data_IF_410264737001
#
_entry.id   IF_410264737001
#
_cell.length_a   1.000
_cell.length_b   1.000
_cell.length_c   1.000
_cell.angle_alpha   90.00
_cell.angle_beta   90.00
_cell.angle_gamma   90.00
#
_symmetry.space_group_name_H-M   'P 1'
#
loop_
_entity.id
_entity.type
_entity.pdbx_description
1 polymer ?
2 non-polymer ?
3 non-polymer ?
4 water ?
#
# COMPACT_ATOMS: atom_id res chain seq x y z
N UNK A 1 -21.01 17.38 2.47
CA UNK A 1 -19.85 17.30 1.54
C UNK A 1 -19.90 16.06 0.66
N UNK A 2 -19.50 16.20 -0.59
CA UNK A 2 -19.23 15.06 -1.47
C UNK A 2 -17.74 14.72 -1.42
N UNK A 3 -17.43 13.43 -1.30
CA UNK A 3 -16.06 12.96 -1.30
C UNK A 3 -15.82 12.03 -2.50
N UNK A 4 -14.70 12.21 -3.18
CA UNK A 4 -14.34 11.35 -4.30
C UNK A 4 -13.13 10.51 -3.94
N UNK A 5 -13.34 9.21 -3.87
CA UNK A 5 -12.23 8.28 -3.72
C UNK A 5 -11.87 7.83 -5.12
N UNK A 6 -10.59 7.66 -5.38
CA UNK A 6 -10.17 7.24 -6.71
C UNK A 6 -9.37 5.92 -6.68
N UNK A 7 -9.61 5.05 -7.66
CA UNK A 7 -9.06 3.72 -7.65
C UNK A 7 -10.13 2.63 -7.61
N UNK A 8 -9.72 1.37 -7.69
CA UNK A 8 -10.68 0.28 -7.84
C UNK A 8 -10.40 -0.96 -6.98
N UNK A 9 -9.39 -0.91 -6.12
CA UNK A 9 -9.03 -2.08 -5.34
C UNK A 9 -9.55 -2.09 -3.91
N UNK A 10 -8.96 -2.94 -3.07
CA UNK A 10 -9.46 -3.11 -1.71
C UNK A 10 -9.24 -1.90 -0.83
N UNK A 11 -8.15 -1.19 -1.10
CA UNK A 11 -7.77 0.02 -0.37
C UNK A 11 -8.83 1.11 -0.55
N UNK A 12 -9.32 1.24 -1.77
CA UNK A 12 -10.32 2.24 -2.10
C UNK A 12 -11.68 1.89 -1.52
N UNK A 13 -11.96 0.59 -1.38
CA UNK A 13 -13.19 0.15 -0.74
C UNK A 13 -13.16 0.57 0.73
N UNK A 14 -12.04 0.26 1.38
CA UNK A 14 -11.86 0.67 2.76
C UNK A 14 -11.96 2.18 2.90
N UNK A 15 -11.40 2.90 1.93
CA UNK A 15 -11.54 4.35 1.92
C UNK A 15 -13.00 4.75 1.80
N UNK A 16 -13.69 4.20 0.80
CA UNK A 16 -15.11 4.49 0.61
C UNK A 16 -15.92 4.07 1.82
N UNK A 17 -15.57 2.92 2.38
CA UNK A 17 -16.19 2.42 3.60
C UNK A 17 -16.06 3.40 4.78
N UNK A 18 -14.85 3.90 5.00
CA UNK A 18 -14.57 4.76 6.14
C UNK A 18 -15.18 6.15 5.92
N UNK A 19 -15.01 6.68 4.71
CA UNK A 19 -15.54 8.00 4.39
C UNK A 19 -17.05 8.05 4.59
N UNK A 20 -17.72 6.93 4.31
CA UNK A 20 -19.17 6.87 4.37
C UNK A 20 -19.69 6.92 5.80
N UNK A 21 -18.86 6.50 6.73
CA UNK A 21 -19.22 6.56 8.14
C UNK A 21 -19.14 7.99 8.66
N UNK A 22 -18.61 8.88 7.83
CA UNK A 22 -18.35 10.26 8.25
C UNK A 22 -19.62 11.10 8.31
N UNK A 23 -19.69 11.97 9.31
CA UNK A 23 -20.88 12.78 9.52
C UNK A 23 -20.88 14.05 8.66
N UNK A 24 -19.77 14.31 7.97
CA UNK A 24 -19.63 15.53 7.17
C UNK A 24 -20.07 15.30 5.74
N UNK A 25 -20.23 14.02 5.37
CA UNK A 25 -20.33 13.63 3.97
C UNK A 25 -21.77 13.30 3.53
N UNK A 26 -22.27 14.04 2.55
CA UNK A 26 -23.59 13.77 1.96
C UNK A 26 -23.48 12.64 0.94
N UNK A 27 -22.43 12.69 0.12
CA UNK A 27 -22.22 11.70 -0.93
C UNK A 27 -20.77 11.25 -1.06
N UNK A 28 -20.58 9.95 -1.29
CA UNK A 28 -19.26 9.41 -1.56
C UNK A 28 -19.22 8.80 -2.95
N UNK A 29 -18.34 9.32 -3.80
CA UNK A 29 -18.18 8.78 -5.14
C UNK A 29 -16.91 7.93 -5.19
N UNK A 30 -16.95 6.85 -5.95
CA UNK A 30 -15.74 6.08 -6.18
C UNK A 30 -15.58 5.95 -7.67
N UNK A 31 -14.38 6.23 -8.16
CA UNK A 31 -14.16 6.25 -9.60
C UNK A 31 -12.87 5.56 -9.98
N UNK A 32 -12.97 4.41 -10.66
CA UNK A 32 -14.26 3.78 -11.01
C UNK A 32 -14.92 3.05 -9.84
N UNK A 33 -14.11 2.59 -8.90
CA UNK A 33 -14.62 1.75 -7.84
C UNK A 33 -14.76 0.31 -8.30
N UNK A 34 -15.65 -0.43 -7.66
CA UNK A 34 -16.01 -1.76 -8.09
C UNK A 34 -17.34 -2.10 -7.43
N UNK A 35 -17.90 -3.26 -7.75
CA UNK A 35 -19.31 -3.53 -7.44
C UNK A 35 -19.56 -3.98 -6.01
N UNK A 36 -18.51 -4.41 -5.31
CA UNK A 36 -18.66 -4.75 -3.91
C UNK A 36 -18.70 -3.50 -3.06
N UNK A 37 -18.43 -2.38 -3.72
CA UNK A 37 -18.12 -1.12 -3.07
C UNK A 37 -19.38 -0.25 -3.02
N UNK A 38 -20.47 -0.81 -3.53
CA UNK A 38 -21.60 0.00 -3.98
C UNK A 38 -22.49 0.51 -2.87
N UNK A 39 -22.45 -0.16 -1.72
CA UNK A 39 -23.19 0.28 -0.54
C UNK A 39 -22.46 1.46 0.11
N UNK A 40 -21.18 1.58 -0.19
CA UNK A 40 -20.35 2.64 0.39
C UNK A 40 -20.23 3.84 -0.55
N UNK A 41 -20.12 3.57 -1.85
CA UNK A 41 -19.77 4.60 -2.83
C UNK A 41 -20.58 4.49 -4.12
N UNK A 42 -21.28 5.56 -4.49
CA UNK A 42 -21.89 5.67 -5.80
C UNK A 42 -20.79 5.63 -6.84
N UNK A 43 -20.72 4.53 -7.61
CA UNK A 43 -19.65 4.34 -8.56
C UNK A 43 -19.72 5.39 -9.66
N UNK A 44 -18.60 5.57 -10.37
CA UNK A 44 -18.47 6.60 -11.39
C UNK A 44 -17.55 6.10 -12.48
N UNK A 45 -18.09 5.96 -13.69
CA UNK A 45 -17.40 5.18 -14.73
C UNK A 45 -16.18 5.89 -15.32
N UNK A 46 -15.54 6.74 -14.54
CA UNK A 46 -14.35 7.39 -15.02
C UNK A 46 -13.14 6.60 -14.55
N UNK A 47 -12.33 6.11 -15.48
CA UNK A 47 -11.14 5.38 -15.10
C UNK A 47 -10.13 6.38 -14.57
N UNK A 48 -9.13 5.88 -13.82
CA UNK A 48 -8.25 6.74 -13.04
C UNK A 48 -7.05 7.28 -13.84
N UNK A 49 -6.89 6.82 -15.07
CA UNK A 49 -5.90 7.44 -15.94
C UNK A 49 -6.52 8.67 -16.58
N UNK A 50 -7.82 8.82 -16.37
CA UNK A 50 -8.62 9.83 -17.03
C UNK A 50 -8.57 11.14 -16.24
N UNK A 51 -7.37 11.68 -16.05
CA UNK A 51 -7.19 12.83 -15.18
C UNK A 51 -8.16 13.96 -15.52
N UNK A 52 -8.47 14.10 -16.81
CA UNK A 52 -9.29 15.19 -17.29
C UNK A 52 -10.78 14.97 -17.00
N UNK A 53 -11.24 13.74 -17.17
CA UNK A 53 -12.61 13.42 -16.83
C UNK A 53 -12.81 13.36 -15.32
N UNK A 54 -11.74 13.03 -14.60
CA UNK A 54 -11.82 13.05 -13.14
C UNK A 54 -11.90 14.50 -12.65
N UNK A 55 -11.01 15.35 -13.15
CA UNK A 55 -11.04 16.76 -12.79
C UNK A 55 -12.38 17.37 -13.16
N UNK A 56 -12.85 17.04 -14.36
CA UNK A 56 -14.07 17.61 -14.89
C UNK A 56 -15.26 17.14 -14.08
N UNK A 57 -15.25 15.87 -13.72
CA UNK A 57 -16.36 15.32 -12.96
C UNK A 57 -16.43 16.03 -11.61
N UNK A 58 -15.31 15.99 -10.90
CA UNK A 58 -15.21 16.51 -9.53
C UNK A 58 -15.53 18.02 -9.45
N UNK A 59 -14.99 18.78 -10.40
CA UNK A 59 -15.26 20.21 -10.49
C UNK A 59 -16.75 20.48 -10.62
N UNK A 60 -17.41 19.68 -11.46
CA UNK A 60 -18.80 19.94 -11.79
C UNK A 60 -19.77 19.34 -10.78
N UNK A 61 -19.33 18.33 -10.05
CA UNK A 61 -20.19 17.62 -9.11
C UNK A 61 -19.95 18.01 -7.66
N UNK A 62 -19.25 19.13 -7.48
CA UNK A 62 -19.07 19.73 -6.17
C UNK A 62 -18.38 18.79 -5.17
N UNK A 63 -17.27 18.20 -5.59
CA UNK A 63 -16.52 17.32 -4.70
C UNK A 63 -15.67 18.17 -3.78
N UNK A 64 -15.97 18.08 -2.49
CA UNK A 64 -15.27 18.90 -1.52
C UNK A 64 -13.91 18.34 -1.16
N UNK A 65 -13.74 17.04 -1.31
CA UNK A 65 -12.49 16.37 -0.96
C UNK A 65 -12.32 15.15 -1.84
N UNK A 66 -11.19 15.10 -2.55
CA UNK A 66 -10.83 13.93 -3.34
C UNK A 66 -9.67 13.19 -2.70
N UNK A 67 -9.83 11.88 -2.56
CA UNK A 67 -8.74 11.04 -2.05
C UNK A 67 -8.26 10.13 -3.17
N UNK A 68 -6.96 10.17 -3.44
CA UNK A 68 -6.41 9.41 -4.55
C UNK A 68 -5.78 8.12 -4.04
N UNK A 69 -6.35 6.98 -4.41
CA UNK A 69 -5.90 5.71 -3.87
C UNK A 69 -4.61 5.13 -4.40
N UNK A 70 -4.46 4.94 -5.73
CA UNK A 70 -3.26 4.36 -6.35
C UNK A 70 -2.15 5.37 -6.69
N UNK A 71 -0.94 4.85 -6.89
CA UNK A 71 0.24 5.68 -7.01
C UNK A 71 0.56 6.18 -8.41
N UNK A 72 0.15 5.46 -9.45
CA UNK A 72 0.48 5.90 -10.80
C UNK A 72 -0.12 7.27 -11.07
N UNK A 73 -1.41 7.45 -10.77
CA UNK A 73 -1.98 8.78 -11.00
C UNK A 73 -1.21 9.86 -10.25
N UNK A 74 -0.72 9.52 -9.07
CA UNK A 74 0.06 10.45 -8.25
C UNK A 74 1.42 10.69 -8.87
N UNK A 75 2.08 9.59 -9.26
CA UNK A 75 3.39 9.65 -9.90
C UNK A 75 3.27 10.52 -11.14
N UNK A 76 2.13 10.37 -11.84
CA UNK A 76 1.89 11.10 -13.06
C UNK A 76 1.13 12.40 -12.86
N UNK A 77 0.94 12.78 -11.60
CA UNK A 77 0.55 14.14 -11.27
C UNK A 77 -0.94 14.45 -11.30
N UNK A 78 -1.78 13.47 -11.01
CA UNK A 78 -3.21 13.73 -11.00
C UNK A 78 -3.55 14.84 -10.02
N UNK A 79 -2.75 14.94 -8.95
CA UNK A 79 -2.95 15.94 -7.91
C UNK A 79 -2.78 17.35 -8.47
N UNK A 80 -1.66 17.60 -9.14
CA UNK A 80 -1.38 18.92 -9.70
C UNK A 80 -2.56 19.41 -10.55
N UNK A 81 -3.17 18.48 -11.28
CA UNK A 81 -4.28 18.82 -12.16
C UNK A 81 -5.49 19.31 -11.37
N UNK A 82 -5.79 18.64 -10.26
CA UNK A 82 -6.95 19.02 -9.47
C UNK A 82 -6.77 20.41 -8.89
N UNK A 83 -5.55 20.72 -8.46
CA UNK A 83 -5.22 22.02 -7.90
C UNK A 83 -5.32 23.14 -8.93
N UNK A 84 -4.88 22.88 -10.16
CA UNK A 84 -5.15 23.81 -11.27
C UNK A 84 -6.64 24.11 -11.44
N UNK A 85 -7.48 23.10 -11.20
CA UNK A 85 -8.92 23.28 -11.30
C UNK A 85 -9.51 23.90 -10.04
N UNK A 86 -8.70 24.03 -9.00
CA UNK A 86 -9.14 24.72 -7.81
C UNK A 86 -9.71 23.74 -6.82
N UNK A 87 -9.43 22.46 -7.05
CA UNK A 87 -10.10 21.37 -6.36
C UNK A 87 -9.33 20.93 -5.13
N UNK A 88 -10.06 20.59 -4.09
CA UNK A 88 -9.48 20.24 -2.80
C UNK A 88 -9.15 18.74 -2.83
N UNK A 89 -7.87 18.40 -2.73
CA UNK A 89 -7.46 17.01 -2.93
C UNK A 89 -6.34 16.54 -2.00
N UNK A 90 -6.41 15.28 -1.57
CA UNK A 90 -5.43 14.76 -0.64
C UNK A 90 -4.47 13.79 -1.33
N UNK A 91 -3.20 14.16 -1.38
CA UNK A 91 -2.21 13.37 -2.10
C UNK A 91 -1.04 14.26 -2.46
N UNK A 92 0.12 13.68 -2.83
CA UNK A 92 1.32 14.42 -3.21
C UNK A 92 1.28 14.98 -4.62
N UNK A 93 1.99 16.08 -4.81
CA UNK A 93 2.28 16.62 -6.14
C UNK A 93 3.19 15.64 -6.88
N UNK A 94 3.26 15.76 -8.19
CA UNK A 94 4.16 14.95 -9.01
C UNK A 94 5.60 15.08 -8.48
N UNK A 95 5.95 16.29 -8.04
CA UNK A 95 7.26 16.51 -7.45
C UNK A 95 7.46 15.68 -6.18
N UNK A 96 6.44 15.57 -5.35
CA UNK A 96 6.58 14.89 -4.07
C UNK A 96 6.51 13.37 -4.29
N UNK A 97 5.61 12.94 -5.18
CA UNK A 97 5.41 11.53 -5.45
C UNK A 97 6.69 10.88 -5.94
N UNK A 98 7.71 11.70 -6.21
CA UNK A 98 8.96 11.19 -6.71
C UNK A 98 9.57 10.29 -5.64
N UNK A 99 9.17 10.52 -4.39
CA UNK A 99 9.73 9.81 -3.26
C UNK A 99 9.41 8.33 -3.38
N UNK A 100 8.30 8.00 -4.05
CA UNK A 100 8.02 6.60 -4.36
C UNK A 100 8.36 6.26 -5.80
N UNK A 101 8.27 7.27 -6.67
CA UNK A 101 8.37 7.03 -8.10
C UNK A 101 9.77 6.67 -8.56
N UNK A 102 10.78 7.28 -7.96
CA UNK A 102 12.17 6.96 -8.25
C UNK A 102 12.92 6.49 -7.00
N UNK A 103 13.24 5.20 -6.93
CA UNK A 103 13.94 4.67 -5.77
C UNK A 103 15.34 5.23 -5.66
N UNK A 104 15.95 5.59 -6.77
CA UNK A 104 17.24 6.27 -6.70
C UNK A 104 17.09 7.56 -5.86
N UNK A 105 16.12 8.39 -6.26
CA UNK A 105 15.81 9.62 -5.55
C UNK A 105 15.67 9.41 -4.04
N UNK A 106 14.96 8.35 -3.65
CA UNK A 106 14.69 8.10 -2.24
C UNK A 106 15.91 7.56 -1.54
N UNK A 107 16.76 6.83 -2.27
CA UNK A 107 17.97 6.28 -1.69
C UNK A 107 18.89 7.44 -1.42
N UNK A 108 19.04 8.30 -2.42
CA UNK A 108 19.90 9.47 -2.36
C UNK A 108 19.48 10.43 -1.25
N UNK A 109 18.17 10.67 -1.13
CA UNK A 109 17.62 11.58 -0.12
C UNK A 109 17.94 11.07 1.28
N UNK A 110 17.63 9.80 1.51
CA UNK A 110 17.94 9.17 2.79
C UNK A 110 19.42 9.27 3.12
N UNK A 111 20.26 9.04 2.13
CA UNK A 111 21.71 9.20 2.24
C UNK A 111 22.05 10.63 2.64
N UNK A 112 21.61 11.57 1.80
CA UNK A 112 21.84 12.99 2.02
C UNK A 112 21.39 13.45 3.41
N UNK A 113 20.26 12.91 3.87
CA UNK A 113 19.62 13.36 5.11
C UNK A 113 19.74 12.34 6.22
N UNK A 114 20.76 11.50 6.11
CA UNK A 114 21.10 10.55 7.17
C UNK A 114 19.85 9.82 7.70
N UNK A 115 19.07 9.23 6.80
CA UNK A 115 17.99 8.33 7.19
C UNK A 115 18.41 6.87 6.99
N UNK A 116 18.18 6.03 8.00
CA UNK A 116 18.64 4.63 7.95
C UNK A 116 18.03 3.84 6.80
N UNK A 117 18.90 3.29 5.95
CA UNK A 117 18.46 2.42 4.87
C UNK A 117 19.62 1.50 4.45
N UNK A 118 19.33 0.52 3.59
CA UNK A 118 20.37 -0.36 3.11
C UNK A 118 21.41 0.43 2.32
N UNK A 119 22.66 0.04 2.46
CA UNK A 119 23.74 0.62 1.68
C UNK A 119 23.56 0.20 0.22
N UNK A 120 23.95 1.07 -0.72
CA UNK A 120 23.57 0.88 -2.12
C UNK A 120 24.46 1.61 -3.13
N UNK A 121 24.26 1.27 -4.40
CA UNK A 121 24.65 2.12 -5.53
C UNK A 121 23.59 2.00 -6.62
N UNK A 122 23.57 2.96 -7.54
CA UNK A 122 22.58 2.93 -8.60
C UNK A 122 23.28 2.98 -9.96
N UNK A 123 22.84 2.12 -10.89
CA UNK A 123 23.55 1.96 -12.16
C UNK A 123 22.70 2.22 -13.40
N UNK A 124 23.36 2.67 -14.47
CA UNK A 124 22.74 2.80 -15.77
C UNK A 124 23.49 1.95 -16.79
N UNK A 125 24.69 1.52 -16.40
CA UNK A 125 25.48 0.59 -17.20
C UNK A 125 25.39 -0.83 -16.66
N UNK A 126 25.05 -1.78 -17.53
CA UNK A 126 24.98 -3.18 -17.15
C UNK A 126 26.34 -3.69 -16.68
N UNK A 127 27.37 -3.41 -17.48
CA UNK A 127 28.75 -3.81 -17.15
C UNK A 127 29.15 -3.34 -15.77
N UNK A 128 28.84 -2.08 -15.46
CA UNK A 128 29.26 -1.52 -14.20
C UNK A 128 28.45 -2.07 -13.04
N UNK A 129 27.18 -2.35 -13.30
CA UNK A 129 26.32 -2.99 -12.31
C UNK A 129 26.84 -4.40 -11.98
N UNK A 130 27.15 -5.16 -13.02
CA UNK A 130 27.62 -6.54 -12.88
C UNK A 130 28.93 -6.61 -12.11
N UNK A 131 29.82 -5.67 -12.41
CA UNK A 131 31.11 -5.62 -11.72
C UNK A 131 30.92 -5.31 -10.23
N UNK A 132 29.88 -4.54 -9.92
CA UNK A 132 29.52 -4.23 -8.54
C UNK A 132 28.90 -5.42 -7.82
N UNK A 133 28.07 -6.18 -8.54
CA UNK A 133 27.56 -7.43 -7.99
C UNK A 133 28.71 -8.38 -7.70
N UNK A 134 29.68 -8.44 -8.61
CA UNK A 134 30.78 -9.37 -8.45
C UNK A 134 31.77 -8.90 -7.37
N UNK A 135 31.67 -7.63 -6.99
CA UNK A 135 32.51 -7.09 -5.92
C UNK A 135 31.86 -7.31 -4.55
N UNK A 136 30.58 -7.00 -4.44
CA UNK A 136 29.85 -7.14 -3.19
C UNK A 136 29.43 -8.58 -2.87
N UNK A 137 29.30 -9.40 -3.91
CA UNK A 137 28.83 -10.76 -3.70
C UNK A 137 27.36 -10.85 -3.28
N UNK A 138 26.85 -12.07 -3.18
CA UNK A 138 25.47 -12.29 -2.78
C UNK A 138 25.43 -12.74 -1.32
N UNK A 139 24.31 -12.51 -0.61
CA UNK A 139 23.05 -11.91 -1.10
C UNK A 139 23.17 -10.44 -1.48
N UNK A 140 22.31 -10.02 -2.40
CA UNK A 140 22.31 -8.66 -2.90
C UNK A 140 20.91 -8.41 -3.47
N UNK A 141 20.44 -7.17 -3.38
CA UNK A 141 19.09 -6.86 -3.84
C UNK A 141 19.13 -5.93 -5.06
N UNK A 142 18.45 -6.35 -6.12
CA UNK A 142 18.46 -5.61 -7.38
C UNK A 142 17.09 -4.95 -7.54
N UNK A 143 17.08 -3.62 -7.59
CA UNK A 143 15.83 -2.88 -7.67
C UNK A 143 15.72 -1.97 -8.88
N UNK A 144 14.65 -2.12 -9.65
CA UNK A 144 14.34 -1.15 -10.70
C UNK A 144 14.01 0.20 -10.06
N UNK A 145 14.47 1.27 -10.68
CA UNK A 145 14.26 2.61 -10.14
C UNK A 145 12.78 3.00 -10.12
N UNK A 146 12.12 2.88 -11.28
CA UNK A 146 10.77 3.36 -11.44
C UNK A 146 9.77 2.28 -11.09
N UNK A 147 8.49 2.56 -11.30
CA UNK A 147 7.44 1.77 -10.67
C UNK A 147 7.48 0.27 -11.00
N UNK A 148 7.42 -0.07 -12.29
CA UNK A 148 7.65 -1.45 -12.70
C UNK A 148 6.62 -2.46 -12.15
N UNK A 149 5.61 -1.96 -11.43
CA UNK A 149 4.40 -2.73 -11.15
C UNK A 149 4.42 -3.56 -9.87
N UNK A 150 5.48 -3.40 -9.07
CA UNK A 150 5.64 -4.21 -7.86
C UNK A 150 6.46 -5.46 -8.11
N UNK A 151 6.54 -5.86 -9.38
CA UNK A 151 7.25 -7.07 -9.81
C UNK A 151 8.66 -6.76 -10.28
N UNK A 152 9.27 -5.74 -9.69
CA UNK A 152 10.59 -5.31 -10.11
C UNK A 152 11.64 -5.27 -9.02
N UNK A 153 11.46 -6.10 -8.00
CA UNK A 153 12.47 -6.28 -6.97
C UNK A 153 12.90 -7.74 -6.89
N UNK A 154 14.20 -7.98 -6.97
CA UNK A 154 14.75 -9.32 -6.92
C UNK A 154 15.72 -9.46 -5.75
N UNK A 155 15.43 -10.35 -4.81
CA UNK A 155 16.41 -10.65 -3.78
C UNK A 155 17.25 -11.82 -4.26
N UNK A 156 18.48 -11.54 -4.68
CA UNK A 156 19.36 -12.55 -5.27
C UNK A 156 20.24 -13.24 -4.22
N UNK A 157 20.19 -14.56 -4.21
CA UNK A 157 21.02 -15.35 -3.32
C UNK A 157 22.34 -15.73 -3.99
N UNK A 158 22.39 -15.58 -5.32
CA UNK A 158 23.63 -15.79 -6.09
C UNK A 158 23.96 -14.58 -6.94
N UNK A 159 25.22 -14.47 -7.35
CA UNK A 159 25.61 -13.39 -8.25
C UNK A 159 25.06 -13.64 -9.66
N UNK A 160 24.82 -14.90 -9.97
CA UNK A 160 24.27 -15.26 -11.27
C UNK A 160 22.81 -14.84 -11.34
N UNK A 161 22.11 -14.97 -10.22
CA UNK A 161 20.73 -14.50 -10.11
C UNK A 161 20.66 -12.97 -10.28
N UNK A 162 21.64 -12.27 -9.70
CA UNK A 162 21.66 -10.82 -9.74
C UNK A 162 22.00 -10.33 -11.14
N UNK A 163 23.03 -10.91 -11.73
CA UNK A 163 23.47 -10.48 -13.04
C UNK A 163 22.39 -10.74 -14.12
N UNK A 164 21.61 -11.79 -13.94
CA UNK A 164 20.48 -12.08 -14.82
C UNK A 164 19.45 -10.96 -14.77
N UNK A 165 19.14 -10.50 -13.57
CA UNK A 165 18.15 -9.45 -13.39
C UNK A 165 18.63 -8.12 -13.97
N UNK A 166 19.90 -7.81 -13.72
CA UNK A 166 20.54 -6.65 -14.32
C UNK A 166 20.48 -6.73 -15.84
N UNK A 167 20.48 -7.95 -16.37
CA UNK A 167 20.36 -8.15 -17.81
C UNK A 167 18.95 -7.85 -18.31
N UNK A 168 17.94 -8.26 -17.56
CA UNK A 168 16.55 -7.97 -17.94
C UNK A 168 16.32 -6.48 -17.84
N UNK A 169 16.75 -5.90 -16.73
CA UNK A 169 16.47 -4.49 -16.44
C UNK A 169 17.21 -3.56 -17.38
N UNK A 170 18.52 -3.73 -17.46
CA UNK A 170 19.36 -2.78 -18.18
C UNK A 170 19.60 -3.17 -19.65
N UNK A 171 19.90 -4.43 -19.93
CA UNK A 171 20.13 -4.83 -21.32
C UNK A 171 18.83 -5.07 -22.13
N UNK A 172 17.79 -5.60 -21.49
CA UNK A 172 16.52 -5.86 -22.20
C UNK A 172 15.49 -4.75 -21.93
N UNK A 173 15.77 -3.91 -20.94
CA UNK A 173 14.83 -2.86 -20.51
C UNK A 173 13.45 -3.42 -20.18
N UNK A 174 13.43 -4.54 -19.46
CA UNK A 174 12.19 -5.22 -19.11
C UNK A 174 11.10 -4.19 -18.84
N UNK A 175 11.41 -3.24 -17.97
CA UNK A 175 10.41 -2.27 -17.53
C UNK A 175 10.59 -0.89 -18.16
N UNK A 176 11.21 -0.83 -19.33
CA UNK A 176 11.37 0.45 -20.01
C UNK A 176 12.25 1.41 -19.25
N UNK A 177 11.75 2.62 -19.03
CA UNK A 177 12.47 3.65 -18.28
C UNK A 177 12.49 3.34 -16.78
N UNK A 178 11.48 2.60 -16.34
CA UNK A 178 11.41 2.13 -14.96
C UNK A 178 12.69 1.37 -14.58
N UNK A 179 13.22 0.60 -15.54
CA UNK A 179 14.45 -0.18 -15.34
C UNK A 179 15.65 0.42 -16.07
N UNK A 180 15.48 1.61 -16.64
CA UNK A 180 16.58 2.33 -17.29
C UNK A 180 17.70 2.55 -16.29
N UNK A 181 17.33 2.57 -15.02
CA UNK A 181 18.26 2.76 -13.93
C UNK A 181 17.96 1.74 -12.84
N UNK A 182 19.00 1.32 -12.13
CA UNK A 182 18.87 0.23 -11.16
C UNK A 182 19.52 0.56 -9.81
N UNK A 183 18.79 0.34 -8.73
CA UNK A 183 19.39 0.38 -7.39
C UNK A 183 19.84 -1.03 -7.01
N UNK A 184 21.11 -1.15 -6.64
CA UNK A 184 21.63 -2.38 -6.06
C UNK A 184 21.97 -2.04 -4.60
N UNK A 185 21.37 -2.78 -3.67
CA UNK A 185 21.56 -2.49 -2.26
C UNK A 185 21.79 -3.77 -1.44
N UNK A 186 22.20 -3.59 -0.19
CA UNK A 186 22.53 -4.71 0.68
C UNK A 186 21.29 -5.46 1.15
N UNK A 187 21.46 -6.77 1.32
CA UNK A 187 20.39 -7.61 1.84
C UNK A 187 20.26 -7.44 3.37
N UNK A 188 19.08 -7.04 3.82
CA UNK A 188 18.82 -6.87 5.24
C UNK A 188 17.78 -7.93 5.67
N UNK A 189 17.70 -8.21 6.97
CA UNK A 189 16.72 -9.17 7.45
C UNK A 189 16.03 -8.76 8.75
N UNK A 190 14.94 -9.45 9.06
CA UNK A 190 14.27 -9.18 10.31
C UNK A 190 12.78 -9.05 10.08
N UNK A 191 12.09 -8.47 11.05
CA UNK A 191 10.67 -8.20 10.92
C UNK A 191 10.46 -7.01 9.98
N UNK A 192 9.56 -7.19 9.03
CA UNK A 192 9.19 -6.13 8.12
C UNK A 192 7.79 -5.61 8.52
N UNK A 193 7.63 -4.30 8.57
CA UNK A 193 6.33 -3.73 8.92
C UNK A 193 6.09 -2.41 8.22
N UNK A 194 4.83 -2.01 8.14
CA UNK A 194 4.47 -0.78 7.47
C UNK A 194 4.14 0.32 8.45
N UNK A 195 4.83 1.44 8.29
CA UNK A 195 4.51 2.64 9.04
C UNK A 195 3.96 3.71 8.10
N UNK A 196 2.66 3.88 8.11
CA UNK A 196 2.03 4.94 7.34
C UNK A 196 1.76 6.14 8.22
N UNK A 197 1.83 7.34 7.64
CA UNK A 197 1.55 8.56 8.37
C UNK A 197 0.91 9.62 7.48
N UNK A 198 0.03 10.42 8.08
CA UNK A 198 -0.51 11.61 7.44
C UNK A 198 0.52 12.76 7.47
N UNK A 199 0.94 13.19 6.29
CA UNK A 199 2.02 14.17 6.17
C UNK A 199 1.55 15.42 5.41
N UNK A 200 1.92 16.59 5.91
CA UNK A 200 1.78 17.80 5.13
C UNK A 200 2.92 18.72 5.50
N UNK A 201 3.78 19.01 4.53
CA UNK A 201 5.04 19.64 4.85
C UNK A 201 5.79 18.81 5.88
N UNK A 202 6.13 19.43 7.01
CA UNK A 202 6.92 18.76 8.04
C UNK A 202 6.03 18.13 9.09
N UNK A 203 4.73 18.42 9.03
CA UNK A 203 3.79 17.85 9.97
C UNK A 203 3.50 16.37 9.69
N UNK A 204 3.83 15.54 10.67
CA UNK A 204 3.63 14.11 10.58
C UNK A 204 2.61 13.66 11.62
N UNK A 205 1.62 12.91 11.18
CA UNK A 205 0.67 12.29 12.09
C UNK A 205 0.66 10.79 11.86
N UNK A 206 1.39 10.05 12.72
CA UNK A 206 1.58 8.62 12.52
C UNK A 206 0.27 7.86 12.65
N UNK A 207 0.14 6.81 11.84
CA UNK A 207 -0.92 5.83 11.98
C UNK A 207 -0.37 4.60 12.71
N UNK A 208 -1.26 3.73 13.16
CA UNK A 208 -0.85 2.46 13.77
C UNK A 208 -0.17 1.63 12.70
N UNK A 209 0.76 0.76 13.09
CA UNK A 209 1.53 -0.01 12.11
C UNK A 209 0.88 -1.35 11.74
N UNK A 210 1.30 -1.88 10.59
CA UNK A 210 0.77 -3.14 10.06
C UNK A 210 1.87 -3.99 9.45
N UNK A 211 1.57 -5.26 9.22
CA UNK A 211 2.51 -6.18 8.58
C UNK A 211 1.76 -7.07 7.62
N UNK A 212 2.38 -7.38 6.48
CA UNK A 212 1.70 -8.23 5.51
C UNK A 212 2.54 -9.38 5.00
N UNK A 213 1.87 -10.37 4.41
CA UNK A 213 2.55 -11.47 3.74
C UNK A 213 2.64 -11.16 2.26
N UNK A 214 3.85 -10.83 1.83
CA UNK A 214 4.11 -10.49 0.44
C UNK A 214 4.16 -11.75 -0.41
N UNK A 215 4.27 -12.91 0.25
CA UNK A 215 4.52 -14.17 -0.45
C UNK A 215 3.28 -15.04 -0.65
N UNK A 216 3.31 -15.84 -1.72
CA UNK A 216 2.13 -16.51 -2.23
C UNK A 216 1.60 -17.61 -1.32
N UNK A 217 2.46 -18.55 -0.96
CA UNK A 217 2.01 -19.75 -0.26
C UNK A 217 2.43 -19.75 1.20
N UNK A 218 1.72 -20.55 2.00
CA UNK A 218 1.97 -20.64 3.44
C UNK A 218 3.44 -20.89 3.75
N UNK A 219 3.81 -20.71 5.01
CA UNK A 219 5.21 -20.79 5.39
C UNK A 219 6.03 -19.82 4.57
N UNK A 220 5.36 -18.85 3.96
CA UNK A 220 6.00 -17.82 3.15
C UNK A 220 6.92 -18.43 2.08
N UNK A 221 6.40 -19.43 1.39
CA UNK A 221 7.10 -20.01 0.24
C UNK A 221 6.30 -19.72 -1.02
N UNK A 222 6.99 -19.52 -2.14
CA UNK A 222 6.32 -19.26 -3.40
C UNK A 222 6.73 -17.93 -4.03
N UNK A 223 6.16 -17.61 -5.20
CA UNK A 223 6.42 -16.30 -5.83
C UNK A 223 5.90 -15.18 -4.96
N UNK A 224 6.21 -13.94 -5.34
CA UNK A 224 5.70 -12.80 -4.60
C UNK A 224 4.25 -12.54 -4.97
N UNK A 225 3.57 -11.76 -4.15
CA UNK A 225 2.22 -11.29 -4.46
C UNK A 225 2.11 -9.79 -4.16
N UNK A 226 0.91 -9.26 -4.33
CA UNK A 226 0.64 -7.88 -3.95
C UNK A 226 0.04 -7.82 -2.55
N UNK A 227 0.14 -8.94 -1.82
CA UNK A 227 -0.40 -9.01 -0.47
C UNK A 227 -1.42 -10.12 -0.31
N UNK A 228 -1.12 -11.07 0.57
CA UNK A 228 -2.00 -12.22 0.80
C UNK A 228 -2.71 -12.10 2.13
N UNK A 229 -2.70 -10.90 2.68
CA UNK A 229 -3.33 -10.64 3.96
C UNK A 229 -2.40 -9.90 4.92
N UNK A 230 -2.98 -9.11 5.82
CA UNK A 230 -2.19 -8.41 6.82
C UNK A 230 -2.99 -8.26 8.10
N UNK A 231 -2.44 -7.52 9.05
CA UNK A 231 -3.08 -7.38 10.34
C UNK A 231 -2.45 -6.27 11.15
N UNK A 232 -3.24 -5.69 12.05
CA UNK A 232 -2.78 -4.61 12.92
C UNK A 232 -3.54 -4.75 14.23
N UNK A 233 -2.84 -4.61 15.39
CA UNK A 233 -1.42 -4.24 15.52
C UNK A 233 -0.43 -5.35 15.13
N UNK A 234 0.85 -5.05 15.27
CA UNK A 234 1.87 -6.07 15.13
C UNK A 234 2.49 -6.28 16.52
N UNK A 235 2.09 -7.37 17.21
CA UNK A 235 2.29 -7.53 18.65
C UNK A 235 3.77 -7.62 19.03
N UNK A 236 4.57 -8.17 18.12
CA UNK A 236 5.96 -8.50 18.44
C UNK A 236 6.89 -7.32 18.18
N UNK A 237 6.32 -6.17 17.85
CA UNK A 237 7.13 -4.97 17.68
C UNK A 237 6.69 -3.94 18.70
N UNK A 238 7.65 -3.40 19.46
CA UNK A 238 7.32 -2.62 20.64
C UNK A 238 6.74 -1.27 20.24
N UNK A 239 6.22 -0.55 21.22
CA UNK A 239 5.63 0.76 20.98
C UNK A 239 6.73 1.81 20.88
N UNK A 240 7.88 1.49 21.47
CA UNK A 240 9.03 2.39 21.43
C UNK A 240 9.75 2.24 20.11
N UNK A 241 9.71 1.02 19.56
CA UNK A 241 10.23 0.76 18.23
C UNK A 241 9.59 1.74 17.26
N UNK A 242 8.26 1.80 17.30
CA UNK A 242 7.48 2.61 16.37
C UNK A 242 7.68 4.10 16.62
N UNK A 243 7.59 4.53 17.87
CA UNK A 243 7.81 5.92 18.21
C UNK A 243 9.18 6.41 17.71
N UNK A 244 10.14 5.48 17.66
CA UNK A 244 11.51 5.78 17.28
C UNK A 244 11.70 5.95 15.78
N UNK A 245 11.02 5.12 14.99
CA UNK A 245 11.10 5.20 13.53
C UNK A 245 10.37 6.44 13.04
N UNK A 246 9.37 6.86 13.81
CA UNK A 246 8.62 8.07 13.51
C UNK A 246 9.52 9.30 13.60
N UNK A 247 10.42 9.26 14.57
CA UNK A 247 11.24 10.43 14.89
C UNK A 247 12.55 10.44 14.10
N UNK A 248 13.11 9.26 13.83
CA UNK A 248 14.40 9.17 13.13
C UNK A 248 14.28 8.90 11.63
N UNK A 249 13.07 8.55 11.17
CA UNK A 249 12.85 8.19 9.78
C UNK A 249 11.78 9.06 9.13
N UNK A 250 10.58 9.01 9.68
CA UNK A 250 9.40 9.52 9.00
C UNK A 250 9.35 11.04 9.02
N UNK A 251 9.49 11.62 10.21
CA UNK A 251 9.56 13.07 10.34
C UNK A 251 10.77 13.67 9.60
N UNK A 252 11.95 13.05 9.72
CA UNK A 252 13.11 13.50 8.93
C UNK A 252 12.89 13.42 7.42
N UNK A 253 12.12 12.44 6.98
CA UNK A 253 11.84 12.28 5.55
C UNK A 253 10.92 13.40 5.09
N UNK A 254 9.87 13.64 5.88
CA UNK A 254 8.92 14.72 5.60
C UNK A 254 9.65 16.04 5.51
N UNK A 255 10.50 16.30 6.50
CA UNK A 255 11.24 17.56 6.56
C UNK A 255 12.19 17.65 5.37
N UNK A 256 12.85 16.54 5.06
CA UNK A 256 13.74 16.47 3.91
C UNK A 256 13.02 16.81 2.62
N UNK A 257 11.78 16.35 2.48
CA UNK A 257 11.06 16.59 1.25
C UNK A 257 10.74 18.08 1.07
N UNK A 258 10.30 18.71 2.16
CA UNK A 258 10.08 20.16 2.19
C UNK A 258 11.33 20.91 1.75
N UNK A 259 12.46 20.56 2.35
CA UNK A 259 13.71 21.25 2.10
C UNK A 259 14.35 20.89 0.76
N UNK A 260 13.63 20.14 -0.07
CA UNK A 260 14.09 19.90 -1.43
C UNK A 260 13.10 20.43 -2.47
N UNK A 261 12.25 21.38 -2.07
CA UNK A 261 11.28 21.95 -2.99
C UNK A 261 10.26 20.92 -3.43
N UNK A 262 10.15 19.84 -2.66
CA UNK A 262 9.24 18.76 -2.97
C UNK A 262 8.35 18.47 -1.77
N UNK A 263 7.68 19.50 -1.26
CA UNK A 263 6.89 19.36 -0.05
C UNK A 263 5.81 18.28 -0.23
N UNK A 264 5.64 17.47 0.80
CA UNK A 264 4.77 16.30 0.71
C UNK A 264 3.53 16.44 1.57
N UNK A 265 2.37 16.40 0.90
CA UNK A 265 1.09 16.21 1.56
C UNK A 265 0.51 14.90 1.03
N UNK A 266 -0.11 14.12 1.90
CA UNK A 266 -0.61 12.82 1.48
C UNK A 266 -0.35 11.78 2.55
N UNK A 267 -0.37 10.51 2.15
CA UNK A 267 0.09 9.46 3.03
C UNK A 267 1.52 9.07 2.66
N UNK A 268 2.43 9.14 3.62
CA UNK A 268 3.76 8.63 3.34
C UNK A 268 3.84 7.23 3.94
N UNK A 269 4.30 6.29 3.14
CA UNK A 269 4.36 4.90 3.55
C UNK A 269 5.84 4.53 3.70
N UNK A 270 6.25 4.25 4.94
CA UNK A 270 7.58 3.71 5.17
C UNK A 270 7.48 2.21 5.45
N UNK A 271 7.84 1.41 4.45
CA UNK A 271 8.02 0.00 4.68
C UNK A 271 9.37 -0.16 5.32
N UNK A 272 9.40 -0.75 6.51
CA UNK A 272 10.61 -0.79 7.32
C UNK A 272 11.04 -2.23 7.67
N UNK A 273 12.36 -2.39 7.80
CA UNK A 273 12.98 -3.64 8.23
C UNK A 273 13.62 -3.41 9.60
N UNK A 274 13.05 -3.98 10.65
CA UNK A 274 13.70 -3.88 11.95
C UNK A 274 14.89 -4.84 11.97
N UNK A 275 16.09 -4.30 11.75
CA UNK A 275 17.30 -5.12 11.70
C UNK A 275 17.91 -5.19 13.11
N UNK A 276 18.99 -5.96 13.24
CA UNK A 276 19.73 -6.02 14.50
C UNK A 276 20.46 -4.69 14.73
N UNK A 277 20.44 -3.83 13.72
CA UNK A 277 20.94 -2.46 13.85
C UNK A 277 19.80 -1.46 14.04
N UNK A 278 18.58 -1.95 14.21
CA UNK A 278 17.44 -1.06 14.34
C UNK A 278 16.65 -0.92 13.05
N UNK A 279 15.70 0.01 13.03
CA UNK A 279 14.83 0.17 11.88
C UNK A 279 15.59 0.77 10.69
N UNK A 280 15.33 0.24 9.50
CA UNK A 280 15.91 0.75 8.26
C UNK A 280 14.88 0.78 7.14
N UNK A 281 14.99 1.78 6.26
CA UNK A 281 14.01 1.93 5.19
C UNK A 281 14.30 1.00 4.01
N UNK A 282 13.34 0.12 3.73
CA UNK A 282 13.33 -0.68 2.51
C UNK A 282 12.88 0.22 1.35
N UNK A 283 11.86 1.04 1.61
CA UNK A 283 11.27 1.91 0.60
C UNK A 283 10.22 2.88 1.17
N UNK A 284 10.00 3.97 0.46
CA UNK A 284 8.81 4.81 0.68
C UNK A 284 7.75 4.59 -0.40
N UNK A 285 6.47 4.59 0.01
CA UNK A 285 5.38 4.78 -0.92
C UNK A 285 4.71 6.11 -0.61
N UNK A 286 4.07 6.67 -1.61
CA UNK A 286 3.49 8.00 -1.51
C UNK A 286 1.97 7.96 -1.36
N UNK A 287 1.45 6.84 -0.89
CA UNK A 287 0.00 6.72 -0.65
C UNK A 287 -0.32 5.60 0.34
N UNK A 288 -1.60 5.43 0.67
CA UNK A 288 -2.05 4.28 1.48
C UNK A 288 -1.54 2.99 0.85
N UNK A 289 -1.09 2.05 1.68
CA UNK A 289 -0.67 0.75 1.18
C UNK A 289 -1.80 -0.26 1.05
N UNK A 290 -1.61 -1.24 0.18
CA UNK A 290 -2.55 -2.34 -0.03
C UNK A 290 -1.80 -3.66 0.24
N UNK A 291 -2.29 -4.48 1.18
CA UNK A 291 -3.54 -4.46 1.94
C UNK A 291 -3.45 -3.87 3.35
N UNK A 292 -2.43 -3.05 3.60
CA UNK A 292 -2.24 -2.47 4.93
C UNK A 292 -3.43 -1.62 5.37
N UNK A 293 -4.09 -1.00 4.40
CA UNK A 293 -5.15 -0.04 4.68
C UNK A 293 -6.36 -0.74 5.28
N UNK A 294 -6.63 -1.95 4.79
CA UNK A 294 -7.80 -2.70 5.19
C UNK A 294 -7.79 -3.08 6.69
N UNK A 295 -6.59 -3.28 7.25
CA UNK A 295 -6.45 -3.50 8.69
C UNK A 295 -6.10 -2.25 9.49
N UNK A 296 -5.73 -1.18 8.81
CA UNK A 296 -5.35 0.05 9.53
C UNK A 296 -6.52 1.05 9.66
N UNK A 297 -7.27 1.24 8.60
CA UNK A 297 -8.33 2.23 8.67
C UNK A 297 -9.37 1.86 9.71
N UNK A 298 -9.80 0.58 9.75
CA UNK A 298 -10.87 0.20 10.68
C UNK A 298 -10.50 0.44 12.16
N UNK A 299 -9.20 0.46 12.46
CA UNK A 299 -8.73 0.74 13.82
C UNK A 299 -8.73 2.23 14.15
N UNK A 300 -8.97 3.09 13.17
CA UNK A 300 -9.01 4.53 13.45
C UNK A 300 -10.32 4.92 14.10
N UNK A 301 -10.23 5.57 15.25
CA UNK A 301 -11.39 6.00 16.00
C UNK A 301 -11.94 7.28 15.38
N UNK A 302 -11.04 8.18 14.97
CA UNK A 302 -11.41 9.46 14.39
C UNK A 302 -12.19 9.30 13.08
N UNK A 303 -12.89 10.35 12.68
CA UNK A 303 -13.43 10.45 11.32
C UNK A 303 -12.32 10.85 10.31
N UNK A 304 -12.04 9.94 9.39
CA UNK A 304 -10.99 10.15 8.40
C UNK A 304 -11.22 11.45 7.63
N UNK A 305 -12.47 11.67 7.24
CA UNK A 305 -12.81 12.86 6.46
C UNK A 305 -12.50 14.13 7.25
N UNK A 306 -12.94 14.16 8.51
CA UNK A 306 -12.57 15.25 9.40
C UNK A 306 -11.05 15.39 9.51
N UNK A 307 -10.35 14.26 9.60
CA UNK A 307 -8.91 14.29 9.76
C UNK A 307 -8.23 14.91 8.56
N UNK A 308 -8.58 14.44 7.36
CA UNK A 308 -7.96 15.00 6.16
C UNK A 308 -8.24 16.50 6.03
N UNK A 309 -9.47 16.91 6.35
CA UNK A 309 -9.85 18.31 6.22
C UNK A 309 -9.03 19.22 7.14
N UNK A 310 -8.81 18.78 8.38
CA UNK A 310 -8.00 19.56 9.31
C UNK A 310 -6.54 19.61 8.90
N UNK A 311 -6.09 18.58 8.20
CA UNK A 311 -4.73 18.49 7.67
C UNK A 311 -4.54 19.41 6.47
N UNK A 312 -5.52 19.44 5.58
CA UNK A 312 -5.42 20.27 4.38
C UNK A 312 -5.56 21.75 4.71
N UNK A 313 -6.61 22.11 5.46
CA UNK A 313 -6.61 23.35 6.23
C UNK A 313 -5.48 23.09 7.18
N UNK A 314 -4.94 24.09 7.84
CA UNK A 314 -3.78 23.79 8.67
C UNK A 314 -4.12 23.86 10.15
N UNK A 315 -5.04 23.00 10.56
CA UNK A 315 -5.64 23.04 11.90
C UNK A 315 -5.15 21.90 12.75
N UNK A 316 -5.39 21.99 14.06
CA UNK A 316 -5.06 20.90 14.96
C UNK A 316 -5.70 19.63 14.39
N UNK A 317 -4.92 18.57 14.29
CA UNK A 317 -5.46 17.28 13.88
C UNK A 317 -5.67 16.39 15.10
N UNK A 318 -6.88 15.86 15.23
CA UNK A 318 -7.21 14.98 16.36
C UNK A 318 -7.40 13.55 15.86
N UNK A 319 -6.32 12.76 15.94
CA UNK A 319 -6.30 11.41 15.39
C UNK A 319 -6.29 10.46 16.58
N UNK A 320 -7.36 9.67 16.72
CA UNK A 320 -7.45 8.70 17.81
C UNK A 320 -7.55 7.28 17.25
N UNK A 321 -6.88 6.34 17.90
CA UNK A 321 -6.86 4.98 17.41
C UNK A 321 -7.56 4.02 18.38
N UNK A 322 -8.20 2.98 17.83
CA UNK A 322 -8.93 2.00 18.61
C UNK A 322 -8.00 0.91 19.11
N UNK A 323 -8.35 0.30 20.25
CA UNK A 323 -7.54 -0.76 20.83
C UNK A 323 -7.73 -2.06 20.08
N UNK A 324 -8.93 -2.24 19.53
CA UNK A 324 -9.26 -3.46 18.82
C UNK A 324 -8.17 -3.76 17.77
N UNK A 325 -8.00 -5.03 17.46
CA UNK A 325 -7.09 -5.43 16.39
C UNK A 325 -7.92 -5.80 15.16
N UNK A 326 -7.30 -5.72 13.98
CA UNK A 326 -7.94 -6.18 12.76
C UNK A 326 -6.99 -7.10 12.01
N UNK A 327 -7.56 -8.11 11.37
CA UNK A 327 -6.79 -9.06 10.59
C UNK A 327 -7.52 -9.36 9.28
N UNK A 328 -6.77 -9.41 8.19
CA UNK A 328 -7.35 -9.50 6.85
C UNK A 328 -6.69 -10.61 6.04
N UNK A 329 -7.50 -11.37 5.30
CA UNK A 329 -6.99 -12.45 4.46
C UNK A 329 -7.44 -12.28 3.02
N UNK A 330 -6.49 -12.39 2.10
CA UNK A 330 -6.77 -12.25 0.67
C UNK A 330 -7.32 -13.56 0.12
N UNK A 331 -8.38 -13.45 -0.67
CA UNK A 331 -8.86 -14.57 -1.48
C UNK A 331 -8.42 -14.32 -2.91
N UNK A 332 -7.45 -15.09 -3.38
CA UNK A 332 -6.88 -14.87 -4.71
C UNK A 332 -7.37 -15.88 -5.75
N UNK A 333 -7.23 -15.51 -7.02
CA UNK A 333 -7.65 -16.37 -8.12
C UNK A 333 -6.55 -17.38 -8.49
N UNK A 334 -6.96 -18.61 -8.80
CA UNK A 334 -6.01 -19.69 -9.08
C UNK A 334 -5.03 -19.31 -10.20
N UNK A 335 -3.74 -19.34 -9.88
CA UNK A 335 -2.71 -18.97 -10.85
C UNK A 335 -1.89 -17.80 -10.37
N UNK A 336 -2.53 -16.89 -9.64
CA UNK A 336 -1.88 -15.73 -9.05
C UNK A 336 -0.65 -16.18 -8.26
N UNK A 337 0.46 -15.43 -8.34
CA UNK A 337 0.63 -14.14 -9.03
C UNK A 337 0.63 -14.28 -10.54
N UNK A 338 1.15 -15.41 -11.02
CA UNK A 338 1.26 -15.67 -12.44
C UNK A 338 -0.13 -15.63 -13.08
N UNK A 339 -0.22 -16.07 -14.33
CA UNK A 339 -1.48 -16.00 -15.07
C UNK A 339 -2.62 -16.54 -14.20
N UNK A 340 -3.72 -15.81 -14.14
CA UNK A 340 -4.85 -16.19 -13.29
C UNK A 340 -6.19 -16.24 -14.02
N UNK A 341 -7.18 -16.86 -13.38
CA UNK A 341 -8.50 -17.08 -13.98
C UNK A 341 -9.46 -15.90 -13.79
N UNK A 342 -10.08 -15.45 -14.88
CA UNK A 342 -11.12 -14.42 -14.82
C UNK A 342 -12.49 -14.98 -15.20
N UNK A 343 -13.47 -14.79 -14.33
CA UNK A 343 -14.82 -15.21 -14.63
C UNK A 343 -15.42 -16.21 -13.65
N UNK A 344 -14.57 -16.75 -12.78
CA UNK A 344 -15.01 -17.72 -11.77
C UNK A 344 -16.11 -17.14 -10.89
N UNK A 345 -17.25 -17.85 -10.80
CA UNK A 345 -18.33 -17.51 -9.86
C UNK A 345 -17.96 -17.87 -8.42
N UNK A 346 -18.06 -16.90 -7.53
CA UNK A 346 -17.65 -17.07 -6.14
C UNK A 346 -18.76 -16.72 -5.13
N UNK A 347 -19.98 -16.60 -5.63
CA UNK A 347 -21.11 -16.46 -4.74
C UNK A 347 -21.38 -15.03 -4.26
N UNK A 348 -22.02 -14.92 -3.11
CA UNK A 348 -22.39 -13.62 -2.54
C UNK A 348 -21.22 -12.97 -1.82
N UNK A 349 -20.28 -13.79 -1.35
CA UNK A 349 -19.05 -13.29 -0.74
C UNK A 349 -19.33 -12.54 0.55
N UNK A 350 -20.54 -12.65 1.06
CA UNK A 350 -20.93 -11.89 2.26
C UNK A 350 -21.08 -12.80 3.48
N UNK A 351 -20.08 -12.80 4.34
CA UNK A 351 -20.01 -13.71 5.47
C UNK A 351 -21.20 -13.56 6.41
N UNK A 352 -21.39 -14.54 7.29
CA UNK A 352 -22.40 -14.44 8.33
C UNK A 352 -21.74 -14.00 9.64
N UNK A 353 -20.48 -14.37 9.82
CA UNK A 353 -19.70 -13.89 10.95
C UNK A 353 -19.85 -12.39 11.16
N UNK A 354 -20.04 -11.98 12.41
CA UNK A 354 -20.17 -10.57 12.72
C UNK A 354 -18.82 -9.97 13.13
N UNK A 355 -18.65 -8.68 12.87
CA UNK A 355 -17.37 -8.00 13.02
C UNK A 355 -16.46 -8.35 11.87
N UNK A 356 -17.05 -8.53 10.70
CA UNK A 356 -16.28 -8.82 9.49
C UNK A 356 -16.68 -7.90 8.34
N UNK A 357 -15.67 -7.47 7.57
CA UNK A 357 -15.89 -6.78 6.32
C UNK A 357 -15.04 -7.39 5.22
N UNK A 358 -15.67 -7.68 4.09
CA UNK A 358 -14.96 -8.15 2.93
C UNK A 358 -14.75 -6.95 2.00
N UNK A 359 -13.51 -6.50 1.87
CA UNK A 359 -13.18 -5.44 0.94
C UNK A 359 -12.82 -6.07 -0.39
N UNK A 360 -13.52 -5.64 -1.45
CA UNK A 360 -13.37 -6.27 -2.76
C UNK A 360 -12.21 -5.66 -3.55
N UNK A 361 -11.30 -6.51 -4.02
CA UNK A 361 -10.16 -6.06 -4.82
C UNK A 361 -10.41 -6.36 -6.28
N UNK A 362 -10.70 -7.62 -6.58
CA UNK A 362 -11.02 -7.98 -7.94
C UNK A 362 -12.33 -8.75 -7.98
N UNK A 363 -13.40 -8.06 -8.33
CA UNK A 363 -14.71 -8.68 -8.39
C UNK A 363 -15.62 -7.92 -9.35
N UNK A 364 -16.45 -8.67 -10.07
CA UNK A 364 -17.53 -8.08 -10.84
C UNK A 364 -18.86 -8.66 -10.37
N UNK A 365 -19.91 -7.86 -10.43
CA UNK A 365 -21.25 -8.37 -10.21
C UNK A 365 -21.73 -8.93 -11.55
N UNK A 366 -22.24 -10.16 -11.52
CA UNK A 366 -22.75 -10.82 -12.71
C UNK A 366 -23.59 -12.03 -12.32
N UNK A 367 -24.88 -11.99 -12.62
CA UNK A 367 -25.74 -13.13 -12.40
C UNK A 367 -26.31 -13.20 -10.99
N UNK A 368 -26.43 -12.04 -10.36
CA UNK A 368 -26.89 -11.99 -8.98
C UNK A 368 -25.78 -12.35 -8.01
N UNK A 369 -24.61 -12.64 -8.56
CA UNK A 369 -23.45 -13.06 -7.77
C UNK A 369 -22.21 -12.22 -8.07
N UNK A 370 -21.07 -12.68 -7.59
CA UNK A 370 -19.80 -12.10 -7.98
C UNK A 370 -18.99 -13.08 -8.79
N UNK A 371 -18.38 -12.57 -9.85
CA UNK A 371 -17.37 -13.31 -10.60
C UNK A 371 -16.01 -12.81 -10.14
N UNK A 372 -14.98 -13.61 -10.31
CA UNK A 372 -13.62 -13.12 -10.10
C UNK A 372 -13.31 -12.12 -11.20
N UNK A 373 -12.74 -10.98 -10.81
CA UNK A 373 -12.40 -9.94 -11.76
C UNK A 373 -10.94 -9.48 -11.61
N UNK A 374 -10.11 -10.35 -11.04
CA UNK A 374 -8.69 -10.01 -10.87
C UNK A 374 -7.84 -11.06 -10.19
N UNK A 375 -6.54 -10.80 -10.11
CA UNK A 375 -5.63 -11.73 -9.46
C UNK A 375 -5.92 -11.89 -7.98
N UNK A 376 -6.08 -10.77 -7.28
CA UNK A 376 -6.53 -10.80 -5.89
C UNK A 376 -7.94 -10.25 -5.81
N UNK A 377 -8.80 -10.98 -5.08
CA UNK A 377 -10.25 -10.86 -5.25
C UNK A 377 -10.95 -10.17 -4.09
N UNK A 378 -10.62 -10.57 -2.87
CA UNK A 378 -11.34 -10.09 -1.70
C UNK A 378 -10.42 -10.04 -0.49
N UNK A 379 -10.78 -9.20 0.47
CA UNK A 379 -9.98 -9.04 1.68
C UNK A 379 -10.83 -9.28 2.91
N UNK A 380 -11.01 -10.55 3.24
CA UNK A 380 -11.77 -10.93 4.42
C UNK A 380 -11.04 -10.33 5.61
N UNK A 381 -11.64 -9.30 6.21
CA UNK A 381 -11.03 -8.61 7.33
C UNK A 381 -11.95 -8.72 8.54
N UNK A 382 -11.39 -8.95 9.72
CA UNK A 382 -12.19 -9.06 10.92
C UNK A 382 -11.55 -8.26 12.07
N UNK A 383 -12.38 -7.87 13.03
CA UNK A 383 -11.91 -7.03 14.13
C UNK A 383 -12.25 -7.65 15.49
N UNK A 384 -11.48 -7.29 16.52
CA UNK A 384 -11.60 -7.92 17.83
C UNK A 384 -10.73 -7.16 18.85
N UNK A 385 -10.81 -7.55 20.12
CA UNK A 385 -10.10 -6.81 21.16
C UNK A 385 -8.63 -7.17 21.21
N UNK A 386 -8.32 -8.39 20.77
CA UNK A 386 -6.93 -8.84 20.74
C UNK A 386 -6.64 -9.57 19.45
N UNK A 387 -5.36 -9.64 19.12
CA UNK A 387 -4.92 -10.22 17.87
C UNK A 387 -5.59 -11.56 17.57
N UNK A 388 -5.22 -12.60 18.32
CA UNK A 388 -5.55 -13.98 17.89
C UNK A 388 -7.05 -14.23 17.85
N UNK A 389 -7.79 -13.50 18.68
CA UNK A 389 -9.24 -13.52 18.62
C UNK A 389 -9.70 -13.17 17.21
N UNK A 390 -9.27 -12.01 16.73
CA UNK A 390 -9.59 -11.54 15.38
C UNK A 390 -9.02 -12.48 14.33
N UNK A 391 -7.85 -13.07 14.62
CA UNK A 391 -7.21 -14.00 13.70
C UNK A 391 -8.07 -15.26 13.52
N UNK A 392 -8.57 -15.79 14.63
CA UNK A 392 -9.46 -16.94 14.60
C UNK A 392 -10.74 -16.62 13.84
N UNK A 393 -11.25 -15.40 14.03
CA UNK A 393 -12.51 -14.99 13.43
C UNK A 393 -12.44 -14.79 11.90
N UNK A 394 -11.30 -14.32 11.41
CA UNK A 394 -11.13 -14.12 9.98
C UNK A 394 -11.36 -15.44 9.27
N UNK A 395 -10.67 -16.48 9.74
CA UNK A 395 -10.69 -17.76 9.06
C UNK A 395 -12.02 -18.46 9.17
N UNK A 396 -12.75 -18.17 10.25
CA UNK A 396 -14.16 -18.50 10.29
C UNK A 396 -14.84 -17.97 9.03
N UNK A 397 -14.84 -16.65 8.88
CA UNK A 397 -15.47 -16.01 7.73
C UNK A 397 -14.79 -16.42 6.42
N UNK A 398 -13.46 -16.55 6.46
CA UNK A 398 -12.72 -17.10 5.32
C UNK A 398 -13.35 -18.42 4.88
N UNK A 399 -13.76 -19.22 5.86
CA UNK A 399 -14.32 -20.54 5.59
C UNK A 399 -15.82 -20.50 5.30
N UNK A 400 -16.44 -19.34 5.52
CA UNK A 400 -17.85 -19.20 5.18
C UNK A 400 -18.01 -18.81 3.72
N UNK A 401 -17.34 -17.73 3.32
CA UNK A 401 -17.58 -17.12 2.03
C UNK A 401 -16.71 -17.74 0.93
N UNK A 402 -15.80 -18.62 1.33
CA UNK A 402 -14.93 -19.28 0.37
C UNK A 402 -15.76 -20.06 -0.66
N UNK A 403 -15.36 -19.96 -1.92
CA UNK A 403 -15.99 -20.70 -2.99
C UNK A 403 -14.88 -21.32 -3.84
N UNK A 404 -15.23 -22.33 -4.65
CA UNK A 404 -14.22 -23.01 -5.49
C UNK A 404 -13.55 -22.09 -6.52
N UNK A 405 -12.23 -22.20 -6.63
CA UNK A 405 -11.50 -21.37 -7.58
C UNK A 405 -10.57 -20.39 -6.87
N UNK A 406 -10.93 -20.07 -5.63
CA UNK A 406 -10.11 -19.22 -4.78
C UNK A 406 -9.14 -20.07 -3.98
N UNK A 407 -7.98 -19.51 -3.66
CA UNK A 407 -7.16 -20.07 -2.60
C UNK A 407 -6.82 -19.00 -1.58
N UNK A 408 -5.87 -19.31 -0.69
CA UNK A 408 -5.46 -18.36 0.35
C UNK A 408 -4.46 -19.03 1.28
N UNK A 409 -3.98 -18.28 2.27
CA UNK A 409 -3.06 -18.83 3.25
C UNK A 409 -3.75 -18.97 4.61
N UNK A 410 -3.46 -20.05 5.31
CA UNK A 410 -4.11 -20.33 6.58
C UNK A 410 -3.25 -19.78 7.73
N UNK A 411 -2.06 -19.32 7.38
CA UNK A 411 -1.06 -18.98 8.37
C UNK A 411 -0.79 -17.48 8.47
N UNK A 412 -1.82 -16.66 8.22
CA UNK A 412 -1.67 -15.22 8.29
C UNK A 412 -1.63 -14.77 9.75
N UNK A 413 -0.60 -14.01 10.12
CA UNK A 413 -0.48 -13.51 11.47
C UNK A 413 -0.04 -14.59 12.46
N UNK A 414 0.17 -15.80 11.95
CA UNK A 414 0.53 -16.93 12.79
C UNK A 414 1.94 -16.79 13.34
N UNK A 415 2.90 -16.50 12.45
CA UNK A 415 4.30 -16.38 12.86
C UNK A 415 4.49 -15.19 13.79
N UNK A 416 3.73 -14.12 13.56
CA UNK A 416 3.82 -12.93 14.39
C UNK A 416 3.29 -13.24 15.78
N UNK A 417 2.17 -13.97 15.83
CA UNK A 417 1.55 -14.36 17.09
C UNK A 417 2.49 -15.17 17.95
N UNK A 418 3.17 -16.13 17.32
CA UNK A 418 4.11 -16.96 18.05
C UNK A 418 5.29 -16.13 18.54
N UNK A 419 6.03 -15.56 17.59
CA UNK A 419 7.20 -14.76 17.90
C UNK A 419 6.88 -13.64 18.88
N UNK A 420 5.61 -13.54 19.26
CA UNK A 420 5.16 -12.51 20.18
C UNK A 420 5.03 -13.06 21.59
N UNK A 421 5.67 -14.19 21.87
CA UNK A 421 5.52 -14.84 23.16
C UNK A 421 6.81 -15.48 23.67
N UNK A 422 6.92 -15.69 24.91
X LIG B 1 6.66 0.71 -3.37
X LIG C 1 -13.18 20.30 14.61
X LIG D 1 6.56 -2.93 -0.79
X LIG E 1 8.14 -2.67 -4.17
X LIG E 1 8.21 -3.41 -5.40
X LIG E 1 7.38 -3.30 -3.14
X LIG E 1 7.65 -1.29 -4.43
X LIG E 1 10.26 -2.96 -2.09
X LIG E 1 11.45 -2.15 -2.01
X LIG E 1 9.39 -2.79 -0.95
X LIG E 1 9.61 -2.57 -3.50
X LIG E 1 10.63 -4.48 -2.26
X LIG E 1 9.71 -5.57 -2.33
X LIG E 1 9.92 -6.55 -1.24
X LIG E 1 11.30 -7.09 -1.28
X LIG E 1 9.83 -6.03 0.16
X LIG E 1 8.53 -5.91 0.68
X LIG E 1 10.74 -6.97 0.98
X LIG E 1 10.03 -8.11 1.39
X LIG E 1 11.89 -7.24 -0.02
X LIG E 1 13.12 -6.38 0.02
X LIG E 1 13.37 -5.19 -0.64
X LIG E 1 14.54 -4.65 -0.41
X LIG E 1 15.17 -5.51 0.47
X LIG E 1 16.43 -5.55 1.10
X LIG E 1 17.33 -4.69 0.99
X LIG E 1 16.76 -6.61 1.95
X LIG E 1 15.84 -7.59 2.14
X LIG E 1 14.64 -7.64 1.58
X LIG E 1 14.33 -6.58 0.74
#
# INVERSE_FOLDING_TARGET
MNVLIIGKGGREHTLAWKAAQSSLVENVFAAPGNDGMAASAQLVNIEESDHAGLVSFAKQNQVGLTIVGPEVPLIEGLVDEFEKAGLHVFGPSKAAAIIEGSKQFAKDLMKKYDIPTAEYETFTSFDEAKAYVQEKGAPIVIKADGLAAGKGVTVAMTEEEAIACLHDFLEDEKFGDASASVVIEEYLSGEEFSLMAFVKGEKVYPMVIAQDHKRAFDGDKGPNTGGMGAYSPVPQISEETVRHAVETIVKPAAKAMVQEGRSFTGVLYAGLMLTENGSKVIEFNARFGDPETQVVLPRMESDLVQVLLDLLDDKEVDLRWKDTAAVSVVLASEGYPESYAKGTPIGSLAAETEQVVVFHAGTKAEGGEFVTNGGRVANVTAFDETFEAARDRVYKAVDEIFKPGLFFRKDIGARALKAAQK
MG MG
MG MG
MG MG
ADP PB O1B O2B O3B PA O1A O2A O3A O5' C5' C4' O4' C3' O3' C2' O2' C1' N9 C8 N7 C5 C6 N6 N1 C2 N3 C4
#
